data_IF_260423516657
#
_entry.id   IF_260423516657
#
_cell.length_a   1.000
_cell.length_b   1.000
_cell.length_c   1.000
_cell.angle_alpha   90.00
_cell.angle_beta   90.00
_cell.angle_gamma   90.00
#
_symmetry.space_group_name_H-M   'P 1'
#
loop_
_entity.id
_entity.type
_entity.pdbx_description
1 polymer ?
#
# COMPACT_ATOMS: atom_id res chain seq x y z
N UNK A 1 -4.63 1.28 24.36
CA UNK A 1 -6.24 2.07 23.90
C UNK A 1 -6.61 3.31 24.01
N UNK A 2 -6.44 3.92 22.66
CA UNK A 2 -6.94 5.51 23.17
C UNK A 2 -8.47 6.00 22.90
N UNK A 3 -8.89 6.09 23.85
CA UNK A 3 -10.10 6.38 23.96
C UNK A 3 -11.30 5.61 23.61
N UNK A 4 -11.28 4.16 23.78
CA UNK A 4 -11.83 3.24 23.11
C UNK A 4 -12.27 3.48 22.05
N UNK A 5 -11.11 3.45 21.05
CA UNK A 5 -11.10 3.27 19.80
C UNK A 5 -10.19 2.63 19.14
N UNK A 6 -10.88 1.74 18.52
CA UNK A 6 -9.75 1.06 17.51
C UNK A 6 -8.70 1.64 16.84
N UNK A 7 -7.44 1.68 16.74
CA UNK A 7 -6.97 2.53 15.54
C UNK A 7 -6.80 1.18 14.38
N UNK A 8 -6.97 2.56 13.35
CA UNK A 8 -7.21 1.59 11.41
C UNK A 8 -6.15 2.39 10.69
N UNK A 9 -5.51 1.26 10.49
CA UNK A 9 -4.36 1.59 9.90
C UNK A 9 -4.68 1.65 8.26
N UNK A 10 -3.33 1.93 7.54
CA UNK A 10 -3.53 1.87 6.27
C UNK A 10 -2.22 1.95 5.23
N UNK A 11 -2.19 0.47 4.78
CA UNK A 11 -0.52 0.08 4.40
C UNK A 11 -0.60 0.00 2.62
N UNK A 12 -0.01 1.18 2.32
CA UNK A 12 0.54 1.26 0.40
C UNK A 12 1.20 0.10 0.00
N UNK A 13 0.74 -0.66 -0.64
CA UNK A 13 2.23 -1.52 -1.54
C UNK A 13 1.75 -1.93 -3.10
N UNK A 14 3.16 -2.09 -3.78
CA UNK A 14 3.24 -1.83 -5.23
C UNK A 14 3.53 -3.22 -5.86
N UNK A 15 3.29 -4.65 -4.75
CA UNK A 15 3.71 -5.91 -5.05
C UNK A 15 1.86 -6.76 -5.85
N UNK A 16 1.91 -7.34 -6.26
CA UNK A 16 0.61 -7.71 -6.82
C UNK A 16 0.31 -8.39 -6.00
N UNK A 17 -0.96 -8.84 -4.98
CA UNK A 17 -1.22 -10.19 -4.50
C UNK A 17 -1.92 -11.53 -5.07
N UNK A 18 -1.36 -12.34 -4.39
CA UNK A 18 -2.05 -13.64 -5.17
C UNK A 18 -3.59 -13.92 -4.89
N UNK A 19 -4.02 -14.20 -5.92
CA UNK A 19 -5.18 -15.00 -5.68
C UNK A 19 -5.83 -16.19 -6.05
N UNK A 20 -6.11 -17.22 -5.16
CA UNK A 20 -6.78 -18.50 -5.32
C UNK A 20 -7.51 -18.45 -5.90
N UNK A 21 -7.87 -19.47 -6.63
CA UNK A 21 -9.39 -19.89 -7.42
C UNK A 21 -10.51 -20.34 -7.01
N UNK A 22 -10.07 -20.74 -5.42
CA UNK A 22 -11.49 -21.32 -5.00
C UNK A 22 -11.29 -19.98 -3.48
N UNK A 23 -12.96 -20.33 -2.80
CA UNK A 23 -12.98 -19.53 -1.78
C UNK A 23 -13.40 -18.17 -1.99
N UNK A 24 -14.53 -18.10 -0.84
CA UNK A 24 -15.08 -16.77 -0.65
C UNK A 24 -14.00 -15.07 0.13
N UNK A 25 -12.95 -16.02 0.60
CA UNK A 25 -12.22 -14.71 1.23
C UNK A 25 -10.53 -15.36 0.92
N UNK A 26 -9.62 -14.35 0.98
CA UNK A 26 -8.18 -14.60 1.18
C UNK A 26 -7.51 -13.99 1.63
N UNK A 27 -6.36 -14.57 2.71
CA UNK A 27 -5.60 -14.23 3.36
C UNK A 27 -4.37 -13.47 3.11
N UNK A 28 -4.13 -12.36 3.49
CA UNK A 28 -3.34 -11.82 2.77
C UNK A 28 -1.95 -11.08 3.67
N UNK A 29 -0.76 -11.44 3.78
CA UNK A 29 0.17 -11.34 4.35
C UNK A 29 1.28 -10.04 3.55
N UNK A 30 1.46 -8.94 4.53
CA UNK A 30 2.53 -8.33 4.09
C UNK A 30 3.66 -8.07 4.66
N UNK A 31 4.61 -8.48 4.19
CA UNK A 31 5.76 -7.98 5.06
C UNK A 31 6.39 -6.98 4.64
N UNK A 32 7.25 -5.99 5.58
CA UNK A 32 7.73 -5.02 5.51
C UNK A 32 9.20 -4.91 5.86
N UNK A 33 10.18 -3.82 4.96
CA UNK A 33 11.52 -4.38 5.43
C UNK A 33 12.56 -4.18 6.89
N UNK A 34 10.93 -3.63 7.42
CA UNK A 34 11.81 -3.57 8.86
C UNK A 34 11.00 -4.86 9.77
N UNK A 35 10.80 -6.04 9.18
CA UNK A 35 10.35 -7.27 9.68
C UNK A 35 9.03 -7.20 10.56
N UNK A 36 7.91 -5.91 10.29
CA UNK A 36 6.80 -6.07 10.48
C UNK A 36 6.25 -6.85 9.51
N UNK A 37 4.86 -8.09 10.07
CA UNK A 37 4.20 -8.59 9.07
C UNK A 37 2.80 -7.98 9.66
N UNK A 38 1.74 -7.59 8.77
CA UNK A 38 0.49 -7.70 8.13
C UNK A 38 -0.51 -8.78 8.15
N UNK A 39 -1.44 -9.29 8.81
CA UNK A 39 -2.11 -9.81 8.53
C UNK A 39 -3.15 -9.59 8.31
N UNK A 40 -4.15 -10.49 7.50
CA UNK A 40 -5.62 -9.96 7.16
C UNK A 40 -6.43 -11.19 6.11
N UNK A 41 -7.36 -10.70 6.26
CA UNK A 41 -8.37 -11.80 5.46
C UNK A 41 -9.44 -10.89 4.75
N UNK A 42 -9.40 -10.64 3.28
CA UNK A 42 -10.25 -9.75 2.72
C UNK A 42 -11.06 -10.75 1.78
N UNK A 43 -12.37 -9.80 1.46
CA UNK A 43 -13.50 -10.62 0.50
C UNK A 43 -12.74 -10.63 -1.19
N UNK A 44 -12.29 -11.79 -1.78
CA UNK A 44 -11.77 -12.21 -2.40
C UNK A 44 -12.59 -11.71 -3.91
N UNK A 45 -14.03 -11.35 -4.02
CA UNK A 45 -14.67 -10.91 -5.33
C UNK A 45 -14.25 -9.38 -5.12
N UNK A 46 -14.10 -8.77 -4.26
CA UNK A 46 -13.56 -7.40 -4.45
C UNK A 46 -11.86 -7.29 -4.27
N UNK A 47 -11.13 -8.50 -3.78
CA UNK A 47 -9.85 -7.99 -4.47
C UNK A 47 -9.46 -8.73 -5.88
N UNK A 48 -10.00 -9.47 -6.63
CA UNK A 48 -10.19 -9.98 -7.59
C UNK A 48 -10.60 -8.68 -8.59
N UNK A 49 -11.34 -8.03 -7.87
CA UNK A 49 -11.59 -6.20 -9.34
C UNK A 49 -10.42 -5.38 -9.06
N UNK A 50 -9.85 -5.62 -7.90
CA UNK A 50 -8.40 -4.46 -7.72
C UNK A 50 -7.42 -5.75 -8.68
N UNK A 51 -7.44 -6.50 -8.50
CA UNK A 51 -6.15 -7.20 -9.34
C UNK A 51 -6.16 -7.34 -10.93
N UNK A 52 -7.41 -7.09 -11.59
CA UNK A 52 -7.70 -6.91 -12.36
C UNK A 52 -7.20 -5.59 -12.81
N UNK A 53 -7.45 -4.72 -12.01
CA UNK A 53 -7.08 -3.00 -12.51
C UNK A 53 -5.52 -2.85 -12.33
N UNK A 54 -4.74 -3.87 -11.38
CA UNK A 54 -3.36 -3.33 -10.93
C UNK A 54 -2.65 -4.08 -12.58
N UNK A 55 -3.00 -4.89 -13.41
CA UNK A 55 -2.87 -5.75 -14.88
C UNK A 55 -3.14 -4.65 -15.88
N UNK A 56 -4.23 -3.68 -15.34
CA UNK A 56 -4.49 -2.84 -16.60
C UNK A 56 -4.01 -1.27 -16.85
N UNK A 57 -3.29 -1.07 -15.36
CA UNK A 57 -2.31 0.26 -15.45
C UNK A 57 -0.74 -0.22 -15.71
N UNK A 58 -0.43 0.73 -15.91
CA UNK A 58 0.90 0.54 -16.59
C UNK A 58 1.75 1.35 -14.66
N UNK A 59 1.17 1.60 -14.54
CA UNK A 59 2.06 1.78 -12.79
C UNK A 59 1.03 2.19 -11.89
N UNK A 60 1.19 1.49 -10.64
CA UNK A 60 0.18 1.72 -9.60
C UNK A 60 0.42 1.50 -8.24
N UNK A 61 -0.78 2.08 -7.30
CA UNK A 61 -0.20 1.70 -5.79
C UNK A 61 -1.78 0.96 -5.18
N UNK A 62 -1.22 0.08 -4.03
CA UNK A 62 -2.71 -0.15 -3.70
C UNK A 62 -2.26 -0.33 -2.43
N UNK A 63 -3.64 -0.05 -1.70
CA UNK A 63 -3.78 0.76 -0.21
C UNK A 63 -4.75 -0.58 0.31
N UNK A 64 -3.75 -1.10 1.36
CA UNK A 64 -4.46 -2.10 2.35
C UNK A 64 -5.24 -1.32 3.72
N UNK A 65 -6.64 -1.50 3.92
CA UNK A 65 -6.80 -0.68 4.84
C UNK A 65 -7.70 -1.43 5.99
N UNK A 66 -7.62 -0.83 7.22
CA UNK A 66 -8.10 -2.07 8.47
C UNK A 66 -7.96 -1.62 9.65
N UNK A 67 -8.71 -2.12 10.40
CA UNK A 67 -8.86 -1.85 12.24
C UNK A 67 -7.91 -2.89 12.72
N UNK A 68 -6.82 -2.34 13.35
CA UNK A 68 -5.75 -3.23 14.33
C UNK A 68 -6.66 -3.85 15.73
N UNK A 69 -6.48 -4.96 15.45
CA UNK A 69 -6.95 -5.99 16.63
C UNK A 69 -6.28 -6.35 17.50
N UNK A 70 -4.75 -7.24 16.84
CA UNK A 70 -4.04 -7.19 17.50
C UNK A 70 -2.41 -6.74 16.88
N UNK A 71 -1.64 -6.64 17.87
CA UNK A 71 -0.08 -6.60 17.73
C UNK A 71 0.67 -7.44 18.66
N UNK A 72 0.97 -8.32 17.90
CA UNK A 72 2.39 -9.14 18.26
C UNK A 72 3.41 -8.60 19.13
N UNK A 73 4.36 -9.11 19.83
CA UNK A 73 6.09 -8.60 20.49
C UNK A 73 6.88 -8.71 19.21
N UNK A 74 6.51 -9.89 18.47
CA UNK A 74 7.15 -10.03 17.15
C UNK A 74 6.64 -9.35 16.10
N UNK A 75 6.32 -8.60 16.25
CA UNK A 75 5.83 -7.41 14.87
C UNK A 75 5.11 -7.41 13.66
N UNK A 76 4.06 -8.67 14.38
CA UNK A 76 3.01 -9.41 13.72
C UNK A 76 1.54 -8.05 14.05
N UNK A 77 0.74 -7.85 12.98
CA UNK A 77 -0.28 -6.99 12.81
C UNK A 77 -1.30 -7.29 12.39
N UNK A 78 -2.55 -8.01 13.05
CA UNK A 78 -3.45 -8.58 12.74
C UNK A 78 -4.51 -7.56 12.75
N UNK A 79 -5.53 -7.51 11.00
CA UNK A 79 -6.01 -6.34 10.96
C UNK A 79 -7.43 -7.18 10.64
N UNK A 80 -8.60 -6.36 11.43
CA UNK A 80 -10.13 -6.70 10.77
C UNK A 80 -10.92 -5.59 9.87
N UNK A 81 -11.77 -6.37 9.24
CA UNK A 81 -12.93 -5.36 8.13
C UNK A 81 -11.72 -4.96 6.90
N UNK A 82 -11.16 -5.89 6.44
CA UNK A 82 -9.73 -5.09 5.89
C UNK A 82 -10.70 -5.23 4.45
N UNK A 83 -9.83 -3.94 3.27
CA UNK A 83 -10.19 -3.95 1.81
C UNK A 83 -9.02 -3.44 1.46
N UNK A 84 -9.27 -3.82 0.17
CA UNK A 84 -7.95 -3.07 -1.19
C UNK A 84 -8.44 -2.37 -1.71
N UNK A 85 -8.37 -0.87 -2.11
CA UNK A 85 -8.01 -0.14 -3.88
C UNK A 85 -6.61 -0.30 -3.98
N UNK A 86 -6.79 0.07 -5.42
CA UNK A 86 -5.82 0.17 -6.30
C UNK A 86 -6.27 1.56 -7.08
N UNK A 87 -4.85 2.42 -6.88
CA UNK A 87 -4.85 3.60 -7.69
C UNK A 87 -4.20 3.49 -8.54
N UNK A 88 -4.36 4.30 -9.57
CA UNK A 88 -2.80 4.51 -10.82
C UNK A 88 -2.25 5.57 -10.49
N UNK A 89 -0.83 5.24 -10.68
CA UNK A 89 0.45 6.19 -10.58
C UNK A 89 0.32 6.74 -12.15
N UNK A 90 -0.12 8.00 -11.76
CA UNK A 90 -0.20 9.25 -13.18
C UNK A 90 1.60 9.45 -13.17
N UNK A 91 1.96 9.72 -14.63
CA UNK A 91 3.35 10.05 -14.44
C UNK A 91 3.69 11.50 -14.19
N UNK A 92 4.73 11.42 -13.07
CA UNK A 92 4.69 13.21 -12.78
C UNK A 92 5.37 13.97 -14.32
N UNK A 93 4.57 14.81 -14.51
CA UNK A 93 5.30 15.57 -15.80
C UNK A 93 6.68 15.78 -15.30
N UNK A 94 7.61 16.07 -16.34
CA UNK A 94 9.25 16.11 -15.77
C UNK A 94 9.52 17.26 -15.47
N UNK A 95 9.74 17.73 -13.94
CA UNK A 95 10.31 18.97 -13.01
C UNK A 95 10.87 19.66 -14.05
N UNK A 96 10.26 21.13 -14.31
CA UNK A 96 11.21 21.85 -15.31
C UNK A 96 12.40 22.01 -14.89
N UNK A 97 13.30 21.75 -15.71
CA UNK A 97 14.68 21.67 -15.66
C UNK A 97 15.06 22.95 -14.66
N UNK A 98 15.67 22.58 -13.51
CA UNK A 98 16.24 23.62 -12.63
C UNK A 98 17.34 24.48 -13.82
N UNK A 99 17.01 25.51 -14.30
CA UNK A 99 18.30 26.45 -15.03
C UNK A 99 19.31 26.75 -14.00
N UNK A 100 20.45 26.05 -14.66
CA UNK A 100 21.87 26.42 -13.85
C UNK A 100 21.64 27.90 -13.81
N UNK A 101 21.46 28.65 -12.70
CA UNK A 101 22.25 30.11 -12.89
C UNK A 101 23.76 29.95 -12.85
N UNK A 102 24.12 30.61 -13.68
CA UNK A 102 24.98 31.34 -13.59
C UNK A 102 25.55 31.69 -12.15
N UNK A 103 26.79 31.06 -11.55
CA UNK A 103 27.56 31.63 -10.55
C UNK A 103 28.31 32.67 -10.83
N UNK A 104 28.40 34.15 -10.42
CA UNK A 104 29.06 35.65 -10.82
C UNK A 104 30.71 34.63 -11.02
N UNK A 105 31.27 35.25 -11.78
CA UNK A 105 32.37 35.25 -12.16
C UNK A 105 33.12 36.53 -12.69
N UNK A 106 33.40 37.56 -11.60
CA UNK A 106 34.24 38.57 -12.16
C UNK A 106 35.07 38.78 -10.71
N UNK A 107 36.03 38.80 -11.07
CA UNK A 107 37.44 38.98 -10.32
C UNK A 107 38.27 39.82 -10.93
N UNK A 108 38.38 41.35 -10.92
CA UNK A 108 39.52 42.21 -10.78
C UNK A 108 39.42 43.50 -10.88
#
# INVERSE_FOLDING_TARGET
>A
MINGRNPEITIKFTEKPELPEQGKKVQLEIKSDNGIIIKTEVNRKSLKKQVTKMESFADWVGALSGKIVSVSPEGVIEIEGAGVNVFEKKPKAPAPAKEASPETSTAA
#
